data_IF_529661963147
#
_entry.id   IF_529661963147
#
_cell.length_a   1.000
_cell.length_b   1.000
_cell.length_c   1.000
_cell.angle_alpha   90.00
_cell.angle_beta   90.00
_cell.angle_gamma   90.00
#
_symmetry.space_group_name_H-M   'P 1'
#
loop_
_entity.id
_entity.type
_entity.pdbx_description
1 polymer ?
#
# COMPACT_ATOMS: atom_id res chain seq x y z
N UNK A 1 -7.11 11.35 -0.66
CA UNK A 1 -7.36 11.48 0.38
C UNK A 1 -6.43 13.04 1.07
N UNK A 2 -7.84 13.65 2.12
CA UNK A 2 -7.39 14.51 2.95
C UNK A 2 -6.64 14.23 4.02
N UNK A 3 -5.65 14.80 4.43
CA UNK A 3 -4.92 14.49 5.78
C UNK A 3 -4.13 13.46 5.76
N UNK A 4 -3.80 12.65 4.56
CA UNK A 4 -2.48 11.58 4.30
C UNK A 4 -1.41 12.43 3.41
N UNK A 5 -0.21 11.82 4.09
CA UNK A 5 1.17 11.92 3.52
C UNK A 5 1.78 10.60 2.64
N UNK A 6 2.57 11.10 1.28
CA UNK A 6 3.03 10.10 1.04
C UNK A 6 4.50 10.45 1.11
N UNK A 7 5.61 9.27 1.96
CA UNK A 7 6.92 9.48 1.24
C UNK A 7 6.95 9.29 0.16
N UNK A 8 8.20 9.75 -0.39
CA UNK A 8 8.83 10.29 -2.18
C UNK A 8 9.35 8.48 -2.17
N UNK A 9 8.71 8.35 -3.61
CA UNK A 9 9.11 6.97 -3.82
C UNK A 9 10.57 6.31 -4.14
N UNK A 10 11.50 7.62 -4.32
CA UNK A 10 12.85 7.80 -4.46
C UNK A 10 13.64 7.33 -2.81
N UNK A 11 12.77 7.58 -1.84
CA UNK A 11 13.13 7.28 -0.28
C UNK A 11 12.87 6.04 -0.16
N UNK A 12 11.68 5.52 -0.33
CA UNK A 12 10.93 4.23 0.05
C UNK A 12 11.63 2.98 -0.94
N UNK A 13 12.16 3.26 -2.09
CA UNK A 13 13.27 2.33 -2.31
C UNK A 13 14.53 2.30 -2.09
N UNK A 14 14.90 3.08 -1.21
CA UNK A 14 16.47 2.83 -0.13
C UNK A 14 16.00 2.03 0.73
N UNK A 15 15.01 1.80 1.15
CA UNK A 15 14.31 0.55 2.29
C UNK A 15 13.96 -0.89 1.41
N UNK A 16 13.44 -0.75 0.34
CA UNK A 16 12.61 -1.68 -0.12
C UNK A 16 13.38 -3.59 -0.32
N UNK A 17 14.99 -3.41 -0.19
CA UNK A 17 15.58 -4.48 0.08
C UNK A 17 16.37 -4.93 1.49
N UNK A 18 15.86 -3.97 2.46
CA UNK A 18 16.35 -3.92 3.74
C UNK A 18 15.63 -4.90 4.86
N UNK A 19 16.15 -5.43 5.44
CA UNK A 19 15.12 -6.16 6.25
C UNK A 19 15.80 -5.25 7.61
N UNK A 20 14.83 -4.16 7.94
CA UNK A 20 14.30 -3.04 8.75
C UNK A 20 13.62 -3.69 9.52
N UNK A 21 13.50 -3.56 10.48
CA UNK A 21 11.98 -3.26 11.77
C UNK A 21 11.25 -2.82 11.72
N UNK A 22 9.77 -2.86 11.62
CA UNK A 22 8.86 -1.92 11.00
C UNK A 22 8.75 -0.65 11.72
N UNK A 23 8.53 -0.65 13.16
CA UNK A 23 8.70 0.23 14.04
C UNK A 23 9.89 1.53 13.93
N UNK A 24 11.04 0.70 13.96
CA UNK A 24 12.13 1.27 13.43
C UNK A 24 11.89 2.50 12.29
N UNK A 25 11.82 1.95 10.86
CA UNK A 25 11.00 2.30 10.27
C UNK A 25 10.08 3.48 10.32
N UNK A 26 8.78 2.99 10.89
CA UNK A 26 8.10 3.86 11.40
C UNK A 26 8.15 5.22 11.58
N UNK A 27 9.38 5.14 12.69
CA UNK A 27 9.94 6.37 13.27
C UNK A 27 10.99 7.33 12.69
N UNK A 28 11.65 6.85 12.10
CA UNK A 28 12.72 7.14 10.96
C UNK A 28 12.35 8.32 10.12
N UNK A 29 10.84 7.51 9.56
CA UNK A 29 10.49 8.15 7.83
C UNK A 29 9.06 9.33 8.42
N UNK A 30 8.64 8.91 10.47
CA UNK A 30 7.63 9.76 10.45
C UNK A 30 6.23 8.99 9.86
N UNK A 31 6.34 8.15 9.52
CA UNK A 31 5.08 7.78 8.94
C UNK A 31 4.73 6.11 9.53
N UNK A 32 3.15 5.81 9.80
CA UNK A 32 2.41 5.20 10.68
C UNK A 32 1.95 3.50 9.65
N UNK A 33 1.75 3.71 8.31
CA UNK A 33 1.45 2.87 7.79
C UNK A 33 2.64 2.83 6.47
N UNK A 34 3.14 1.32 6.17
CA UNK A 34 3.72 1.25 4.77
C UNK A 34 2.80 0.15 3.90
N UNK A 35 2.74 0.99 2.59
CA UNK A 35 2.46 -0.39 1.70
C UNK A 35 3.15 -0.88 0.81
N UNK A 36 2.89 -2.39 1.34
CA UNK A 36 3.90 -3.31 0.64
C UNK A 36 3.24 -4.54 -0.77
N UNK A 37 4.08 -4.64 -1.64
CA UNK A 37 3.73 -5.57 -2.64
C UNK A 37 4.91 -5.96 -3.32
N UNK A 38 4.10 -6.97 -4.46
CA UNK A 38 5.01 -7.80 -5.17
C UNK A 38 4.22 -7.75 -6.42
N UNK A 39 4.54 -7.59 -7.74
CA UNK A 39 4.40 -8.55 -9.09
C UNK A 39 4.58 -9.59 -9.64
N UNK A 40 4.13 -10.29 -9.84
CA UNK A 40 4.43 -11.27 -10.79
C UNK A 40 3.98 -11.38 -11.96
N UNK A 41 4.18 -11.63 -13.18
CA UNK A 41 4.52 -11.82 -14.33
C UNK A 41 4.26 -13.33 -15.13
N UNK A 42 3.46 -13.40 -15.76
CA UNK A 42 3.67 -14.65 -16.47
C UNK A 42 2.84 -14.78 -17.69
N UNK A 43 3.16 -14.87 -18.89
CA UNK A 43 3.73 -14.39 -20.16
C UNK A 43 2.30 -13.19 -20.23
N UNK A 44 1.42 -13.13 -20.56
CA UNK A 44 0.73 -11.94 -20.25
C UNK A 44 -0.38 -11.75 -19.33
N UNK A 45 -0.04 -12.61 -18.16
CA UNK A 45 -0.73 -12.77 -16.68
C UNK A 45 -0.12 -11.50 -15.93
N UNK A 46 -0.72 -11.21 -15.09
CA UNK A 46 -0.22 -9.87 -14.00
C UNK A 46 -0.67 -10.38 -12.85
N UNK A 47 -0.30 -10.62 -11.85
CA UNK A 47 -0.59 -10.70 -10.21
C UNK A 47 0.15 -9.99 -9.58
N UNK A 48 -0.71 -9.08 -8.86
CA UNK A 48 -0.03 -7.77 -7.92
C UNK A 48 -0.77 -8.52 -6.49
N UNK A 49 0.07 -8.79 -5.70
CA UNK A 49 -0.67 -8.69 -3.93
C UNK A 49 0.66 -7.10 -3.37
N UNK A 50 -0.64 -6.86 -2.72
CA UNK A 50 -0.57 -5.40 -1.97
C UNK A 50 -1.20 -5.56 -0.36
N UNK A 51 -0.02 -5.34 0.33
CA UNK A 51 -0.91 -5.33 1.89
C UNK A 51 -0.45 -3.98 2.49
N UNK A 52 -0.91 -3.36 3.07
CA UNK A 52 -0.67 -2.50 4.23
C UNK A 52 -0.45 -2.87 5.28
N UNK A 53 0.42 -2.13 5.79
CA UNK A 53 1.11 -2.54 7.14
C UNK A 53 1.31 -1.80 8.41
N UNK A 54 0.61 -1.66 9.51
CA UNK A 54 0.36 -0.62 10.33
C UNK A 54 1.70 -0.80 11.40
N UNK A 55 2.57 0.09 11.30
CA UNK A 55 4.26 -0.06 11.27
C UNK A 55 4.48 0.02 13.10
N UNK A 56 3.23 0.12 13.82
CA UNK A 56 3.33 0.43 15.20
C UNK A 56 3.80 -0.84 16.04
N UNK A 57 2.64 -1.87 15.21
CA UNK A 57 2.21 -2.96 15.51
C UNK A 57 3.19 -4.25 14.74
N UNK A 58 3.60 -4.04 13.84
CA UNK A 58 3.55 -4.61 12.73
C UNK A 58 2.73 -5.65 12.27
N UNK A 59 1.75 -5.48 11.78
CA UNK A 59 0.71 -6.39 11.75
C UNK A 59 0.09 -5.84 10.19
N UNK A 60 -0.17 -6.89 9.03
CA UNK A 60 -1.08 -6.33 8.30
C UNK A 60 -2.82 -5.84 8.64
N UNK A 61 -3.15 -4.98 8.07
CA UNK A 61 -3.89 -4.27 8.55
C UNK A 61 -4.83 -4.68 7.45
N UNK A 62 -4.47 -4.56 5.97
CA UNK A 62 -5.30 -4.77 4.73
C UNK A 62 -4.34 -5.42 3.99
N UNK A 63 -4.53 -6.48 3.14
CA UNK A 63 -4.17 -7.16 1.84
C UNK A 63 -5.20 -7.45 1.32
N UNK A 64 -5.01 -7.80 -0.06
CA UNK A 64 -5.53 -7.67 -1.51
C UNK A 64 -4.98 -8.42 -2.75
N UNK A 65 -5.33 -9.06 -3.32
CA UNK A 65 -4.59 -9.54 -4.68
C UNK A 65 -5.50 -9.65 -5.64
N UNK A 66 -4.98 -8.92 -6.74
CA UNK A 66 -5.40 -8.34 -8.05
C UNK A 66 -4.82 -9.20 -9.05
N UNK A 67 -5.27 -10.19 -9.97
CA UNK A 67 -4.80 -10.60 -11.42
C UNK A 67 -5.38 -10.04 -12.45
N UNK A 68 -4.78 -10.14 -13.51
CA UNK A 68 -4.96 -9.38 -14.46
C UNK A 68 -4.48 -9.41 -15.73
N UNK A 69 -4.64 -9.00 -17.08
CA UNK A 69 -4.14 -8.67 -18.00
C UNK A 69 -3.24 -7.86 -18.60
N UNK A 70 -1.88 -8.04 -18.55
CA UNK A 70 -0.84 -7.03 -18.89
C UNK A 70 -1.31 -5.86 -20.22
N UNK A 71 -1.98 -6.19 -21.01
CA UNK A 71 -2.40 -5.28 -21.90
C UNK A 71 -3.58 -4.18 -21.37
N UNK A 72 -3.66 -4.63 -20.07
CA UNK A 72 -4.93 -4.11 -19.05
C UNK A 72 -4.25 -3.29 -17.91
N UNK A 73 -3.18 -3.34 -17.82
CA UNK A 73 -2.81 -2.70 -16.88
C UNK A 73 -3.02 -1.33 -15.85
N UNK A 74 -3.82 -0.59 -16.82
CA UNK A 74 -4.46 0.66 -16.49
C UNK A 74 -5.67 0.48 -15.20
N UNK A 75 -6.35 -1.17 -16.01
CA UNK A 75 -7.32 -1.63 -15.11
C UNK A 75 -7.27 -2.05 -13.75
N UNK A 76 -6.15 -2.76 -13.99
CA UNK A 76 -4.84 -3.13 -12.59
C UNK A 76 -4.71 -1.74 -11.51
N UNK A 77 -4.22 -0.92 -11.75
CA UNK A 77 -4.05 0.19 -11.40
C UNK A 77 -5.30 1.00 -10.49
N UNK A 78 -6.33 0.73 -11.25
CA UNK A 78 -7.83 1.56 -10.88
C UNK A 78 -8.46 0.67 -9.90
N UNK A 79 -7.88 -0.45 -10.36
CA UNK A 79 -8.79 -1.46 -9.05
C UNK A 79 -8.01 -1.88 -7.86
N UNK A 80 -6.93 -1.16 -8.16
CA UNK A 80 -6.13 -1.49 -6.69
C UNK A 80 -5.91 -0.04 -6.21
N UNK A 81 -6.40 1.64 -6.58
CA UNK A 81 -6.32 2.47 -6.06
C UNK A 81 -7.71 2.42 -5.58
N UNK A 82 -8.69 2.06 -6.26
CA UNK A 82 -10.07 2.21 -5.37
C UNK A 82 -10.67 0.99 -4.02
N UNK A 83 -9.40 -0.21 -4.20
CA UNK A 83 -9.85 -1.04 -2.82
C UNK A 83 -9.04 -0.12 -2.09
N UNK A 84 -8.08 0.12 -1.96
CA UNK A 84 -7.64 0.99 -1.23
C UNK A 84 -7.81 2.22 -0.59
N UNK A 85 -8.55 2.70 -1.44
CA UNK A 85 -9.34 4.00 -1.21
C UNK A 85 -10.53 3.73 0.10
N UNK A 86 -11.69 2.16 -0.63
CA UNK A 86 -12.53 1.50 0.28
C UNK A 86 -12.48 1.50 1.72
N UNK A 87 -11.04 1.08 1.76
CA UNK A 87 -10.32 0.28 3.14
C UNK A 87 -10.56 1.99 3.98
N UNK A 88 -9.66 2.71 3.43
CA UNK A 88 -9.51 4.20 4.19
C UNK A 88 -10.24 4.46 4.59
N UNK A 89 -11.32 4.78 3.83
CA UNK A 89 -12.73 5.32 3.75
C UNK A 89 -13.54 4.70 4.82
N UNK A 90 -13.36 3.32 5.43
CA UNK A 90 -13.93 2.43 6.28
C UNK A 90 -13.30 2.39 7.53
N UNK A 91 -11.84 2.57 7.59
CA UNK A 91 -10.96 2.25 8.46
C UNK A 91 -11.16 4.19 9.24
N UNK A 92 -10.99 5.08 8.40
CA UNK A 92 -10.82 6.52 9.13
C UNK A 92 -11.97 7.14 7.94
N UNK A 93 -13.40 7.15 8.31
CA UNK A 93 -14.26 8.29 7.97
C UNK A 93 -13.97 9.39 8.42
N UNK A 94 -14.11 10.44 7.56
CA UNK A 94 -14.05 11.44 8.00
C UNK A 94 -14.87 12.06 9.20
N UNK A 95 -14.10 12.02 10.29
CA UNK A 95 -15.36 13.17 11.21
C UNK A 95 -15.74 13.66 10.68
N UNK A 96 -17.07 13.85 10.85
CA UNK A 96 -18.11 14.87 10.38
C UNK A 96 -18.14 16.13 11.54
N UNK A 97 -17.87 17.07 10.98
CA UNK A 97 -17.42 18.55 12.43
C UNK A 97 -18.73 18.47 12.54
N UNK A 98 -19.36 18.54 13.78
CA UNK A 98 -20.01 18.85 14.53
C UNK A 98 -21.59 20.56 13.99
#
# INVERSE_FOLDING_TARGET
>A
MPGAFVIGRGTAFTYGNKQIEPRTLGKDLGIRWAVEGAVRRNGNQVRVNVSLTDLQTGRDVWSDRFDGDRASLATLQDQITARFGAFHAQKYPLAQPL
#
